data_IF_862866103006
#
_entry.id   IF_862866103006
#
_cell.length_a   1.000
_cell.length_b   1.000
_cell.length_c   1.000
_cell.angle_alpha   90.00
_cell.angle_beta   90.00
_cell.angle_gamma   90.00
#
_symmetry.space_group_name_H-M   'P 1'
#
loop_
_entity.id
_entity.type
_entity.pdbx_description
1 polymer ?
#
# COMPACT_ATOMS: atom_id res chain seq x y z
N UNK A 1 -23.11 46.26 -17.72
CA UNK A 1 -22.52 46.83 -16.63
C UNK A 1 -22.15 45.55 -15.45
N UNK A 2 -21.05 45.36 -15.20
CA UNK A 2 -20.42 44.57 -14.14
C UNK A 2 -21.59 43.01 -13.80
N UNK A 3 -20.81 42.04 -13.37
CA UNK A 3 -19.57 41.55 -13.08
C UNK A 3 -19.26 41.23 -11.70
N UNK A 4 -18.65 39.90 -11.93
CA UNK A 4 -17.65 39.29 -10.41
C UNK A 4 -18.83 37.90 -10.42
N UNK A 5 -18.32 36.99 -9.55
CA UNK A 5 -17.01 36.13 -9.78
C UNK A 5 -16.55 34.76 -9.59
N UNK A 6 -15.08 34.11 -9.62
CA UNK A 6 -15.40 32.78 -9.69
C UNK A 6 -15.69 32.62 -8.25
N UNK A 7 -16.48 31.12 -8.18
CA UNK A 7 -16.58 30.22 -6.76
C UNK A 7 -15.31 28.89 -7.50
N UNK A 8 -14.48 29.03 -7.87
CA UNK A 8 -13.60 27.95 -8.16
C UNK A 8 -13.90 26.79 -6.68
N UNK A 9 -14.24 25.55 -7.46
CA UNK A 9 -14.13 24.70 -6.67
C UNK A 9 -12.38 23.92 -5.80
N UNK A 10 -12.30 24.51 -4.94
CA UNK A 10 -11.03 23.88 -4.31
C UNK A 10 -11.36 22.48 -4.04
N UNK A 11 -10.16 22.03 -4.89
CA UNK A 11 -9.50 20.40 -4.43
C UNK A 11 -10.31 19.59 -4.47
N UNK A 12 -10.56 19.23 -5.87
CA UNK A 12 -10.77 17.45 -5.91
C UNK A 12 -9.63 17.28 -6.75
N UNK A 13 -8.22 16.62 -5.52
CA UNK A 13 -7.81 15.73 -6.51
C UNK A 13 -7.96 14.33 -6.80
N UNK A 14 -7.98 13.63 -7.69
CA UNK A 14 -8.69 12.35 -8.11
C UNK A 14 -8.78 11.34 -6.81
N UNK A 15 -10.43 11.70 -6.65
CA UNK A 15 -10.82 10.70 -5.73
C UNK A 15 -10.35 8.95 -6.50
N UNK A 16 -9.55 9.26 -5.46
CA UNK A 16 -9.12 7.65 -5.64
C UNK A 16 -10.37 6.70 -5.93
N UNK A 17 -10.49 6.40 -7.65
CA UNK A 17 -11.12 5.69 -7.87
C UNK A 17 -11.98 4.80 -7.53
N UNK A 18 -12.87 3.54 -7.49
CA UNK A 18 -13.05 2.89 -7.11
C UNK A 18 -12.48 1.28 -7.32
N UNK A 19 -11.33 1.76 -7.29
CA UNK A 19 -9.69 0.70 -7.33
C UNK A 19 -9.18 0.10 -5.75
N UNK A 20 -9.42 -1.16 -5.93
CA UNK A 20 -8.33 -1.83 -5.20
C UNK A 20 -6.94 -1.76 -4.94
N UNK A 21 -6.23 -0.80 -4.47
CA UNK A 21 -4.85 -0.98 -4.33
C UNK A 21 -4.10 -1.97 -3.78
N UNK A 22 -3.36 -2.56 -5.07
CA UNK A 22 -2.26 -3.59 -4.59
C UNK A 22 -1.29 -3.54 -4.09
N UNK A 23 -1.25 -3.48 -2.50
CA UNK A 23 -0.06 -2.99 -1.70
C UNK A 23 1.34 -4.61 -1.53
N UNK A 24 1.86 -4.21 -2.07
CA UNK A 24 3.20 -5.36 -1.99
C UNK A 24 3.79 -5.56 -0.64
N UNK A 25 4.14 -6.47 -0.16
CA UNK A 25 4.54 -7.37 1.01
C UNK A 25 5.87 -8.28 0.74
N UNK A 26 6.77 -7.98 1.01
CA UNK A 26 7.82 -8.68 0.55
C UNK A 26 7.97 -10.20 1.76
N UNK A 27 7.72 -11.27 1.23
CA UNK A 27 8.20 -12.59 2.15
C UNK A 27 9.49 -12.46 2.75
N UNK A 28 9.36 -12.55 4.12
CA UNK A 28 10.80 -12.45 5.08
C UNK A 28 11.56 -13.72 4.37
N UNK A 29 13.09 -13.32 4.14
CA UNK A 29 13.71 -14.41 3.85
C UNK A 29 14.41 -15.52 5.29
N UNK A 30 14.27 -14.96 6.25
CA UNK A 30 14.39 -15.10 7.46
C UNK A 30 13.32 -15.04 8.25
N UNK A 31 12.67 -16.55 9.29
CA UNK A 31 11.66 -16.45 9.70
C UNK A 31 12.05 -15.70 11.37
N UNK A 32 12.91 -14.95 11.36
CA UNK A 32 13.11 -14.44 12.64
C UNK A 32 12.44 -12.60 12.15
N UNK A 33 12.13 -12.09 10.88
CA UNK A 33 11.60 -11.20 10.56
C UNK A 33 10.00 -11.33 10.66
N UNK A 34 9.38 -12.10 10.68
CA UNK A 34 7.71 -12.39 10.93
C UNK A 34 7.14 -11.98 11.86
N UNK A 35 8.18 -10.90 12.90
CA UNK A 35 7.47 -9.88 13.98
C UNK A 35 7.05 -8.67 13.20
N UNK A 36 8.03 -8.30 12.38
CA UNK A 36 8.00 -7.07 11.50
C UNK A 36 7.36 -6.91 10.34
N UNK A 37 7.05 -8.37 9.81
CA UNK A 37 6.09 -8.41 8.45
C UNK A 37 6.19 -9.84 7.78
N UNK A 38 5.19 -10.23 8.13
CA UNK A 38 4.78 -11.90 7.75
C UNK A 38 3.72 -11.28 6.64
N UNK A 39 3.58 -12.17 5.90
CA UNK A 39 2.48 -12.18 4.27
C UNK A 39 2.00 -14.29 4.14
N UNK A 40 0.98 -14.23 4.44
CA UNK A 40 0.47 -15.33 3.94
C UNK A 40 -0.68 -15.33 3.18
N UNK A 41 -0.80 -16.38 2.26
CA UNK A 41 -1.63 -16.69 1.36
C UNK A 41 -2.82 -18.40 1.96
N UNK A 42 -3.62 -17.96 2.10
CA UNK A 42 -4.57 -19.40 2.45
C UNK A 42 -4.89 -19.53 1.15
N UNK A 43 -4.07 -21.21 1.02
CA UNK A 43 -4.21 -22.04 -0.52
C UNK A 43 -5.44 -22.46 -0.10
N UNK A 44 -6.62 -22.56 0.39
CA UNK A 44 -7.96 -22.90 0.30
C UNK A 44 -8.90 -21.85 -0.41
N UNK A 45 -8.85 -20.60 0.14
CA UNK A 45 -9.57 -19.15 0.20
C UNK A 45 -8.77 -18.52 -0.91
N UNK A 46 -7.56 -18.45 -1.23
CA UNK A 46 -6.81 -17.76 -2.09
C UNK A 46 -6.33 -16.29 -1.45
N UNK A 47 -6.51 -16.43 -0.24
CA UNK A 47 -6.65 -14.74 0.37
C UNK A 47 -5.16 -14.72 0.77
N UNK A 48 -4.73 -13.41 0.80
CA UNK A 48 -3.53 -12.96 1.21
C UNK A 48 -3.82 -12.19 2.94
N UNK A 49 -3.39 -12.65 3.87
CA UNK A 49 -3.40 -11.60 4.61
C UNK A 49 -1.92 -10.84 5.44
N UNK A 50 -1.78 -10.46 5.46
CA UNK A 50 -0.63 -9.45 6.35
C UNK A 50 -0.33 -9.29 8.08
N UNK A 51 0.69 -9.42 8.53
CA UNK A 51 0.51 -9.10 9.66
C UNK A 51 2.21 -8.29 10.24
N UNK A 52 2.29 -8.24 11.50
CA UNK A 52 3.64 -7.57 11.86
C UNK A 52 4.02 -6.15 11.98
N UNK A 53 4.47 -5.97 12.61
CA UNK A 53 4.60 -4.49 13.42
C UNK A 53 4.45 -3.47 11.93
N UNK A 54 5.03 -3.56 10.57
CA UNK A 54 5.13 -2.46 9.55
C UNK A 54 3.94 -2.68 9.09
N UNK A 55 3.08 -3.91 9.24
CA UNK A 55 1.50 -4.06 8.86
C UNK A 55 0.91 -2.79 9.56
N UNK A 56 1.01 -3.15 10.82
CA UNK A 56 0.22 -2.01 11.84
C UNK A 56 0.68 -1.13 12.11
N UNK A 57 1.39 -0.64 11.96
CA UNK A 57 1.85 0.81 11.56
C UNK A 57 1.29 1.78 10.17
N UNK A 58 0.78 0.74 8.91
CA UNK A 58 0.83 1.01 8.22
C UNK A 58 -0.94 0.95 7.89
N UNK A 59 -1.57 -0.19 8.57
CA UNK A 59 -3.14 0.17 8.71
C UNK A 59 -3.29 1.42 10.08
N UNK A 60 -2.78 1.26 11.06
CA UNK A 60 -3.16 2.30 11.51
C UNK A 60 -2.60 3.85 11.05
N UNK A 61 -1.77 4.24 10.51
CA UNK A 61 -1.87 5.07 9.01
C UNK A 61 -3.25 5.20 7.70
N UNK A 62 -3.39 4.16 7.55
CA UNK A 62 -4.81 3.86 7.16
C UNK A 62 -6.16 4.69 7.60
N UNK A 63 -5.99 4.00 8.92
CA UNK A 63 -7.16 4.54 9.50
C UNK A 63 -7.37 6.09 10.04
N UNK A 64 -6.19 6.71 10.34
CA UNK A 64 -6.69 8.35 10.24
C UNK A 64 -6.65 9.18 8.62
N UNK A 65 -6.76 8.56 8.05
CA UNK A 65 -7.05 9.42 6.36
C UNK A 65 -8.39 9.34 6.27
N UNK A 66 -8.84 10.38 5.83
CA UNK A 66 -10.27 11.53 5.89
C UNK A 66 -11.06 10.56 4.92
N UNK A 67 -10.88 9.05 4.35
CA UNK A 67 -11.33 8.69 3.20
C UNK A 67 -11.26 7.36 3.57
N UNK A 68 -11.89 6.41 2.98
CA UNK A 68 -11.94 4.98 2.83
C UNK A 68 -10.89 5.16 1.90
N UNK A 69 -9.55 4.12 2.15
CA UNK A 69 -8.61 3.23 1.55
C UNK A 69 -8.89 1.89 1.08
N UNK A 70 -9.45 1.27 0.13
CA UNK A 70 -9.35 0.27 -0.50
C UNK A 70 -8.25 -0.75 -1.03
N UNK A 71 -7.25 -1.63 -0.42
CA UNK A 71 -6.51 -2.12 -0.47
C UNK A 71 -6.10 -3.96 -0.52
N UNK A 72 -5.29 -4.25 -1.10
CA UNK A 72 -5.19 -5.60 -0.52
C UNK A 72 -3.80 -6.04 -0.53
N UNK A 73 -3.53 -7.22 0.02
CA UNK A 73 -1.93 -7.59 -0.05
C UNK A 73 -1.72 -8.83 -0.94
N UNK A 74 -0.93 -8.00 -1.37
CA UNK A 74 0.01 -9.28 -2.52
C UNK A 74 1.44 -9.77 -1.79
N UNK A 75 1.51 -10.83 -1.89
CA UNK A 75 3.23 -11.59 -1.86
C UNK A 75 4.02 -11.31 -3.16
N UNK A 76 5.22 -9.77 -2.42
CA UNK A 76 6.35 -9.89 -3.23
C UNK A 76 7.39 -10.66 -3.18
N UNK A 77 7.56 -11.46 -3.72
CA UNK A 77 8.53 -12.80 -3.80
C UNK A 77 9.93 -11.56 -4.85
N UNK A 78 10.36 -11.11 -4.19
CA UNK A 78 11.60 -10.45 -4.34
C UNK A 78 12.69 -10.32 -3.28
N UNK A 79 13.95 -10.92 -3.83
CA UNK A 79 15.25 -11.26 -3.40
C UNK A 79 15.82 -9.63 -3.24
N UNK A 80 15.53 -8.76 -3.80
CA UNK A 80 15.94 -7.67 -2.88
C UNK A 80 14.88 -5.92 -3.51
N UNK A 81 15.52 -5.00 -2.15
CA UNK A 81 14.32 -4.02 -1.66
C UNK A 81 14.26 -3.10 -3.17
N UNK A 82 15.42 -2.95 -3.88
CA UNK A 82 15.33 -2.04 -5.07
C UNK A 82 14.60 -2.93 -6.01
N UNK A 83 14.36 -4.27 -6.14
CA UNK A 83 13.38 -3.99 -7.54
C UNK A 83 11.92 -4.36 -6.89
N UNK A 84 11.71 -4.77 -5.68
CA UNK A 84 10.62 -3.98 -4.62
C UNK A 84 10.27 -2.68 -5.06
N UNK A 85 10.84 -1.61 -5.46
CA UNK A 85 10.79 -0.29 -5.61
C UNK A 85 10.56 0.24 -7.17
N UNK A 86 11.35 -1.01 -7.79
CA UNK A 86 11.28 -0.61 -9.04
C UNK A 86 10.10 -1.44 -9.81
N UNK A 87 9.40 -2.51 -9.51
CA UNK A 87 7.91 -2.96 -9.40
C UNK A 87 6.81 -2.03 -9.11
N UNK A 88 6.62 -1.50 -7.58
CA UNK A 88 6.22 -0.10 -7.99
C UNK A 88 6.49 0.72 -8.74
N UNK A 89 7.39 1.20 -9.13
CA UNK A 89 7.62 2.75 -10.10
C UNK A 89 6.99 2.32 -11.65
N UNK A 90 7.26 0.99 -12.08
CA UNK A 90 6.72 0.31 -13.20
C UNK A 90 5.26 0.13 -13.13
N UNK A 91 4.57 -0.01 -12.12
CA UNK A 91 3.18 0.03 -11.64
C UNK A 91 2.59 -1.31 -11.72
N UNK A 92 3.88 -2.67 -11.41
CA UNK A 92 3.05 -3.87 -10.97
C UNK A 92 2.67 -4.06 -9.78
N UNK A 93 3.10 -3.10 -9.08
CA UNK A 93 1.91 -2.85 -8.00
C UNK A 93 2.02 -1.63 -7.40
N UNK A 94 1.12 -0.92 -6.54
CA UNK A 94 0.25 0.58 -6.69
C UNK A 94 1.16 1.62 -5.52
N UNK A 95 1.64 0.42 -4.12
CA UNK A 95 2.51 0.64 -3.35
C UNK A 95 3.51 -0.77 -2.69
N UNK A 96 4.37 -0.42 -2.13
CA UNK A 96 4.89 -1.62 -0.87
C UNK A 96 5.11 -0.98 0.50
N UNK A 97 4.65 -2.08 1.29
CA UNK A 97 4.88 -1.92 2.87
C UNK A 97 5.93 -3.24 3.00
N UNK A 98 7.14 -2.33 3.74
CA UNK A 98 8.41 -3.49 4.26
C UNK A 98 8.98 -2.60 5.25
N UNK A 99 9.93 -2.92 6.27
CA UNK A 99 11.00 -2.47 6.42
C UNK A 99 12.66 -1.75 5.29
N UNK A 100 11.82 -0.70 4.76
CA UNK A 100 12.20 -0.47 3.64
C UNK A 100 13.41 0.97 4.49
N UNK A 101 14.50 1.41 3.77
CA UNK A 101 15.52 2.68 4.38
C UNK A 101 15.07 3.48 3.17
N UNK A 102 14.65 4.43 3.32
CA UNK A 102 15.05 5.53 2.61
C UNK A 102 16.16 7.13 2.99
N UNK A 103 16.91 6.45 1.63
CA UNK A 103 18.50 7.37 1.74
C UNK A 103 18.34 8.45 0.81
#
# INVERSE_FOLDING_TARGET
MAGGVDGGAEGVGPATSGAVLRIAVPRPADPAYHRFRNVETDAATNRTTAGGFVIDVFEAAVRKLPYALRFEYVPADVGLYNTLVQQVANGSYDAAVADMTIS
#
